data_IF_653864274494
#
_entry.id   IF_653864274494
#
_cell.length_a   1.000
_cell.length_b   1.000
_cell.length_c   1.000
_cell.angle_alpha   90.00
_cell.angle_beta   90.00
_cell.angle_gamma   90.00
#
_symmetry.space_group_name_H-M   'P 1'
#
loop_
_entity.id
_entity.type
_entity.pdbx_description
1 polymer ?
#
# COMPACT_ATOMS: atom_id res chain seq x y z
N UNK A 1 3.95 -53.69 16.43
CA UNK A 1 4.55 -52.05 15.88
C UNK A 1 4.49 -52.27 14.51
N UNK A 2 5.60 -53.01 14.11
CA UNK A 2 6.22 -53.28 12.29
C UNK A 2 4.43 -53.49 11.59
N UNK A 3 3.82 -55.00 11.79
CA UNK A 3 2.70 -54.84 11.70
C UNK A 3 1.37 -53.87 11.28
N UNK A 4 1.28 -53.01 12.00
CA UNK A 4 0.73 -51.46 12.38
C UNK A 4 0.82 -50.66 10.99
N UNK A 5 2.31 -50.81 10.99
CA UNK A 5 2.97 -49.51 9.56
C UNK A 5 2.50 -49.71 8.55
N UNK A 6 2.99 -51.42 8.73
CA UNK A 6 2.93 -52.23 7.12
C UNK A 6 1.40 -52.08 6.86
N UNK A 7 0.60 -51.92 7.42
CA UNK A 7 -1.30 -51.66 6.99
C UNK A 7 -1.35 -50.89 7.05
N UNK A 8 -0.32 -49.68 7.75
CA UNK A 8 -0.81 -48.52 6.83
C UNK A 8 -0.16 -47.96 5.45
N UNK A 9 0.91 -48.47 5.15
CA UNK A 9 1.23 -48.43 4.25
C UNK A 9 0.75 -49.12 2.92
N UNK A 10 0.01 -49.96 2.62
CA UNK A 10 -0.67 -50.62 1.67
C UNK A 10 -2.34 -50.84 1.61
N UNK A 11 -3.03 -50.48 2.85
CA UNK A 11 -4.16 -50.05 3.08
C UNK A 11 -4.92 -48.53 3.33
N UNK A 12 -3.98 -47.73 3.68
CA UNK A 12 -4.44 -46.96 4.61
C UNK A 12 -3.99 -45.08 3.78
N UNK A 13 -3.55 -45.20 1.78
CA UNK A 13 -4.03 -43.89 1.60
C UNK A 13 -4.93 -43.51 1.52
N UNK A 14 -6.22 -43.89 1.28
CA UNK A 14 -7.63 -43.16 0.82
C UNK A 14 -7.96 -42.86 2.39
N UNK A 15 -7.67 -43.24 3.42
CA UNK A 15 -8.40 -43.63 4.81
C UNK A 15 -7.25 -41.64 5.78
N UNK A 16 -5.71 -42.11 4.92
CA UNK A 16 -5.09 -40.91 5.32
C UNK A 16 -5.14 -39.17 4.74
N UNK A 17 -5.73 -39.56 3.60
CA UNK A 17 -5.97 -38.63 2.67
C UNK A 17 -7.44 -37.91 2.82
N UNK A 18 -8.20 -38.60 4.02
CA UNK A 18 -9.85 -38.19 4.70
C UNK A 18 -9.47 -37.34 5.73
N UNK A 19 -8.66 -37.76 6.57
CA UNK A 19 -7.79 -37.48 8.04
C UNK A 19 -6.93 -36.46 7.69
N UNK A 20 -6.42 -35.95 6.92
CA UNK A 20 -5.30 -35.25 6.48
C UNK A 20 -6.55 -33.56 5.70
N UNK A 21 -7.07 -34.10 5.34
CA UNK A 21 -8.41 -33.59 4.31
C UNK A 21 -9.36 -33.13 5.57
N UNK A 22 -9.91 -34.04 6.33
CA UNK A 22 -10.84 -33.08 7.39
C UNK A 22 -10.02 -32.57 8.79
N UNK A 23 -8.70 -32.76 8.80
CA UNK A 23 -7.74 -31.86 10.10
C UNK A 23 -7.35 -30.64 9.37
N UNK A 24 -7.49 -30.26 8.40
CA UNK A 24 -7.48 -29.51 7.20
C UNK A 24 -8.80 -28.45 7.82
N UNK A 25 -9.60 -29.17 6.97
CA UNK A 25 -10.99 -28.37 7.18
C UNK A 25 -11.15 -27.95 8.55
N UNK A 26 -10.78 -29.06 9.51
CA UNK A 26 -11.41 -28.40 11.48
C UNK A 26 -10.60 -27.25 11.74
N UNK A 27 -9.61 -26.35 10.54
CA UNK A 27 -8.80 -25.74 10.74
C UNK A 27 -8.71 -24.33 9.90
N UNK A 28 -9.76 -24.82 9.11
CA UNK A 28 -10.72 -22.98 7.94
C UNK A 28 -9.79 -23.92 6.53
N UNK A 29 -9.30 -24.74 6.24
CA UNK A 29 -8.56 -25.00 5.07
C UNK A 29 -9.04 -25.74 3.86
N UNK A 30 -9.72 -25.44 2.96
CA UNK A 30 -9.95 -26.85 2.24
C UNK A 30 -8.84 -27.47 1.30
N UNK A 31 -8.45 -28.54 1.67
CA UNK A 31 -6.58 -28.37 0.87
C UNK A 31 -6.99 -30.24 0.10
N UNK A 32 -6.49 -29.58 -1.02
CA UNK A 32 -6.68 -30.92 -1.79
C UNK A 32 -4.77 -31.31 -1.86
N UNK A 33 -5.04 -32.77 -1.09
CA UNK A 33 -3.02 -32.75 -0.72
C UNK A 33 -2.27 -32.96 -1.61
N UNK A 34 -2.60 -33.10 -2.72
CA UNK A 34 -1.47 -33.60 -3.84
C UNK A 34 -0.98 -35.08 -3.51
N UNK A 35 0.08 -34.92 -3.86
CA UNK A 35 0.91 -36.56 -3.61
C UNK A 35 0.88 -36.68 -2.40
N UNK A 36 0.69 -37.93 -1.83
CA UNK A 36 1.02 -37.95 0.09
C UNK A 36 2.34 -39.12 -0.15
N UNK A 37 3.35 -38.80 0.39
CA UNK A 37 4.11 -39.52 0.95
C UNK A 37 4.39 -40.18 2.62
N UNK A 38 4.17 -40.99 2.94
CA UNK A 38 4.49 -41.01 4.85
C UNK A 38 5.81 -41.90 4.66
N UNK A 39 6.88 -41.03 5.89
CA UNK A 39 7.71 -41.43 6.53
C UNK A 39 7.50 -41.84 8.02
N UNK A 40 8.66 -42.39 8.46
CA UNK A 40 8.21 -42.91 10.41
C UNK A 40 8.30 -41.05 11.18
N UNK A 41 7.18 -40.97 11.38
CA UNK A 41 6.66 -39.78 12.02
C UNK A 41 6.83 -38.69 11.45
N UNK A 42 6.35 -38.56 9.85
CA UNK A 42 6.04 -37.46 9.23
C UNK A 42 5.25 -38.05 7.61
N UNK A 43 4.67 -36.84 7.46
CA UNK A 43 3.57 -37.24 6.24
C UNK A 43 4.09 -35.83 4.91
N UNK A 44 4.62 -36.47 3.85
CA UNK A 44 4.95 -35.23 2.95
C UNK A 44 3.76 -35.04 2.24
N UNK A 45 3.20 -33.81 1.38
CA UNK A 45 2.58 -33.32 0.45
C UNK A 45 3.44 -32.15 -0.33
N UNK A 46 3.13 -33.06 -1.97
CA UNK A 46 3.76 -32.63 -3.17
C UNK A 46 2.53 -32.39 -4.13
N UNK A 47 2.62 -31.02 -4.55
CA UNK A 47 1.98 -30.18 -5.12
C UNK A 47 0.45 -30.01 -4.52
N UNK A 48 0.16 -29.82 -3.44
CA UNK A 48 -0.73 -29.70 -2.68
C UNK A 48 -1.12 -28.17 -3.37
N UNK A 49 -2.84 -28.18 -3.38
CA UNK A 49 -3.85 -26.89 -3.72
C UNK A 49 -4.72 -26.71 -2.17
N UNK A 50 -4.87 -25.22 -2.20
CA UNK A 50 -5.79 -24.96 -1.10
C UNK A 50 -6.27 -23.81 -1.63
N UNK A 51 -7.66 -23.81 -0.26
CA UNK A 51 -8.47 -22.59 -0.20
C UNK A 51 -8.60 -22.41 1.07
N UNK A 52 -9.01 -20.72 2.10
CA UNK A 52 -9.49 -20.85 3.45
C UNK A 52 -11.24 -20.92 2.87
N UNK A 53 -11.52 -21.94 4.18
CA UNK A 53 -13.56 -21.67 4.16
C UNK A 53 -14.11 -20.43 4.15
N UNK A 54 -14.83 -20.08 3.52
CA UNK A 54 -15.91 -18.74 3.31
C UNK A 54 -14.83 -17.46 2.99
N UNK A 55 -13.78 -18.02 2.45
CA UNK A 55 -12.86 -16.69 2.08
C UNK A 55 -13.27 -16.93 0.34
N UNK A 56 -13.57 -16.10 -0.81
CA UNK A 56 -13.32 -16.10 -1.70
C UNK A 56 -12.70 -15.52 -2.07
N UNK A 57 -12.42 -15.93 -3.42
CA UNK A 57 -10.71 -14.98 -3.86
C UNK A 57 -9.57 -15.43 -3.73
N UNK A 58 -9.30 -16.71 -2.76
CA UNK A 58 -8.38 -16.71 -1.99
C UNK A 58 -7.85 -18.21 -2.20
N UNK A 59 -6.81 -17.97 -2.65
CA UNK A 59 -6.34 -19.84 -2.84
C UNK A 59 -4.91 -19.38 -2.85
N UNK A 60 -4.17 -20.93 -3.04
CA UNK A 60 -2.94 -21.52 -3.14
C UNK A 60 -2.38 -22.38 -3.66
N UNK A 61 -1.13 -23.02 -3.79
CA UNK A 61 -0.49 -23.50 -3.93
C UNK A 61 0.45 -24.09 -2.86
N UNK A 62 0.85 -25.32 -2.41
CA UNK A 62 2.54 -26.09 -2.01
C UNK A 62 3.27 -26.84 -2.40
N UNK A 63 4.38 -26.54 -2.95
CA UNK A 63 5.51 -27.26 -3.40
C UNK A 63 5.37 -28.29 -2.98
N UNK A 64 6.16 -28.29 -1.49
CA UNK A 64 6.18 -29.35 -0.91
C UNK A 64 5.84 -28.73 0.48
N UNK A 65 4.76 -30.00 1.41
CA UNK A 65 4.81 -29.39 2.78
C UNK A 65 5.27 -31.01 3.29
N UNK A 66 6.61 -30.76 4.87
CA UNK A 66 6.41 -31.69 5.79
C UNK A 66 5.93 -31.46 6.73
N UNK A 67 4.47 -32.44 7.14
CA UNK A 67 3.91 -32.23 8.65
C UNK A 67 4.55 -33.44 9.56
N UNK A 68 5.41 -32.57 10.43
CA UNK A 68 5.83 -33.64 11.51
C UNK A 68 4.71 -34.23 12.63
N UNK A 69 5.19 -35.47 12.78
CA UNK A 69 3.90 -36.22 13.67
C UNK A 69 4.16 -35.97 15.26
N UNK A 70 3.60 -36.26 16.06
CA UNK A 70 4.09 -36.95 17.41
C UNK A 70 2.55 -37.80 17.53
N UNK A 71 3.12 -39.04 17.28
CA UNK A 71 1.91 -40.19 17.45
C UNK A 71 1.05 -39.84 16.03
N UNK A 72 -0.29 -39.84 16.40
CA UNK A 72 -1.03 -39.24 14.99
C UNK A 72 -1.41 -38.30 14.48
N UNK A 73 -0.75 -37.08 15.61
CA UNK A 73 -1.38 -35.59 16.23
C UNK A 73 -0.02 -35.16 15.20
N UNK A 74 -0.74 -33.80 14.45
CA UNK A 74 0.62 -32.61 13.46
C UNK A 74 1.14 -32.47 14.96
N UNK A 75 2.51 -31.81 14.55
CA UNK A 75 3.44 -30.95 16.03
C UNK A 75 3.58 -30.24 15.00
N UNK A 76 4.31 -30.28 14.00
CA UNK A 76 4.78 -29.08 13.21
C UNK A 76 4.56 -29.29 11.59
N UNK A 77 4.27 -28.48 10.99
CA UNK A 77 4.57 -27.90 8.99
C UNK A 77 5.98 -27.09 8.84
N UNK A 78 6.54 -27.58 7.73
CA UNK A 78 7.44 -27.14 6.83
C UNK A 78 6.92 -27.06 5.68
N UNK A 79 7.00 -25.81 4.73
CA UNK A 79 6.47 -25.76 3.84
C UNK A 79 6.87 -25.08 3.24
N UNK A 80 7.33 -25.08 1.77
CA UNK A 80 8.44 -25.10 0.95
C UNK A 80 7.66 -24.73 -0.37
N UNK A 81 8.09 -23.40 -1.11
CA UNK A 81 6.95 -22.44 -2.41
C UNK A 81 5.58 -22.97 -2.57
N UNK A 82 5.13 -21.93 -1.32
CA UNK A 82 4.20 -21.53 -0.58
C UNK A 82 3.56 -20.30 -1.77
N UNK A 83 2.39 -20.26 -2.98
CA UNK A 83 1.98 -19.44 -3.40
C UNK A 83 0.10 -19.16 -3.42
N UNK A 84 0.34 -18.13 -2.97
CA UNK A 84 -0.94 -17.72 -2.41
C UNK A 84 -1.37 -16.62 -3.56
N UNK A 85 -2.51 -16.89 -3.96
CA UNK A 85 -3.20 -15.66 -5.19
C UNK A 85 -4.51 -15.14 -4.04
N UNK A 86 -4.63 -13.57 -4.14
CA UNK A 86 -5.69 -13.22 -3.71
C UNK A 86 -6.07 -12.34 -5.02
N UNK A 87 -7.95 -12.93 -5.09
CA UNK A 87 -8.20 -12.01 -6.47
C UNK A 87 -9.61 -11.41 -5.67
N UNK A 88 -9.59 -9.80 -6.19
CA UNK A 88 -10.20 -8.58 -5.63
C UNK A 88 -10.18 -8.18 -4.40
N UNK A 89 -11.25 -7.46 -3.96
CA UNK A 89 -11.14 -7.36 -2.54
C UNK A 89 -12.20 -8.05 -1.81
N UNK A 90 -12.76 -9.01 -2.22
CA UNK A 90 -13.99 -10.15 -2.24
C UNK A 90 -12.64 -10.82 -0.83
N UNK A 91 -11.45 -11.14 -1.76
CA UNK A 91 -10.70 -12.28 -0.54
C UNK A 91 -10.00 -11.69 0.79
N UNK A 92 -10.29 -10.29 0.72
CA UNK A 92 -9.61 -9.60 2.25
C UNK A 92 -11.21 -9.45 3.10
N UNK A 93 -12.61 -9.78 2.62
CA UNK A 93 -13.72 -9.31 3.46
C UNK A 93 -13.67 -11.09 4.32
N UNK A 94 -13.63 -11.51 3.33
CA UNK A 94 -13.67 -12.89 4.14
C UNK A 94 -12.57 -13.17 5.82
N UNK A 95 -11.51 -12.77 5.15
CA UNK A 95 -10.28 -13.04 5.95
C UNK A 95 -10.48 -12.65 7.67
N UNK A 96 -10.58 -11.50 8.26
CA UNK A 96 -11.19 -11.22 9.16
C UNK A 96 -12.47 -12.24 9.89
N UNK A 97 -13.11 -12.66 9.53
CA UNK A 97 -14.17 -13.75 10.03
C UNK A 97 -13.38 -15.09 10.06
N UNK A 98 -12.79 -15.59 8.92
CA UNK A 98 -12.06 -16.75 8.60
C UNK A 98 -10.87 -16.79 10.35
N UNK A 99 -10.54 -15.97 10.64
CA UNK A 99 -8.99 -15.42 11.76
C UNK A 99 -9.76 -15.85 12.85
N UNK A 100 -11.18 -15.03 12.78
CA UNK A 100 -11.38 -15.26 14.53
C UNK A 100 -12.57 -16.51 14.61
N UNK A 101 -13.12 -17.28 13.76
CA UNK A 101 -13.15 -18.58 13.70
C UNK A 101 -11.86 -19.90 14.22
N UNK A 102 -10.99 -19.80 12.81
CA UNK A 102 -10.14 -20.54 12.74
C UNK A 102 -8.70 -20.32 13.09
N UNK A 103 -8.54 -19.08 13.44
CA UNK A 103 -6.94 -18.50 14.10
C UNK A 103 -7.02 -19.17 15.15
N UNK A 104 -7.67 -19.77 16.06
CA UNK A 104 -6.59 -20.05 17.16
C UNK A 104 -6.09 -21.60 16.91
N UNK A 105 -6.93 -22.17 15.99
CA UNK A 105 -6.67 -23.80 15.82
C UNK A 105 -5.43 -24.02 14.63
N UNK A 106 -5.80 -22.96 14.12
CA UNK A 106 -4.33 -22.78 12.88
C UNK A 106 -3.13 -22.15 13.37
N UNK A 107 -3.35 -21.46 14.56
CA UNK A 107 -1.76 -20.68 14.68
C UNK A 107 -1.48 -21.86 16.05
N UNK A 108 -2.05 -22.80 16.66
CA UNK A 108 -1.73 -23.97 17.33
C UNK A 108 -0.27 -25.15 17.24
N UNK A 109 -0.09 -24.72 15.38
CA UNK A 109 0.77 -25.43 14.73
C UNK A 109 1.80 -24.68 14.35
N UNK A 110 3.09 -25.01 15.07
CA UNK A 110 4.21 -24.34 14.32
C UNK A 110 4.38 -24.51 12.97
N UNK A 111 4.88 -22.94 12.13
CA UNK A 111 4.67 -23.38 10.26
C UNK A 111 5.93 -22.16 10.02
N UNK A 112 6.86 -23.23 9.54
CA UNK A 112 8.00 -22.66 8.53
C UNK A 112 8.10 -22.59 7.43
N UNK A 113 8.46 -21.72 7.11
CA UNK A 113 7.69 -21.52 5.08
C UNK A 113 8.74 -20.83 4.80
N UNK A 114 9.47 -21.76 3.69
CA UNK A 114 10.49 -21.41 2.77
C UNK A 114 9.70 -20.91 0.95
N UNK A 115 10.35 -19.89 0.69
CA UNK A 115 9.85 -18.86 -0.51
C UNK A 115 8.37 -18.72 -0.30
N UNK A 116 8.17 -17.61 -0.17
CA UNK A 116 6.50 -17.43 -0.02
C UNK A 116 6.23 -16.42 -1.20
N UNK A 117 5.10 -16.72 -1.97
CA UNK A 117 4.43 -16.08 -3.04
C UNK A 117 3.19 -15.50 -2.76
N UNK A 118 2.85 -14.25 -2.87
CA UNK A 118 1.53 -13.68 -2.90
C UNK A 118 0.93 -13.04 -4.02
N UNK A 119 0.59 -13.60 -4.39
CA UNK A 119 0.51 -12.36 -5.69
C UNK A 119 -1.45 -11.70 -5.79
N UNK A 120 -1.27 -10.61 -6.48
CA UNK A 120 -2.81 -9.82 -6.45
C UNK A 120 -2.87 -10.14 -8.13
N UNK A 121 -4.75 -9.99 -7.89
CA UNK A 121 -5.10 -9.95 -9.23
C UNK A 121 -6.57 -8.89 -8.97
N UNK A 122 -6.58 -8.30 -10.14
CA UNK A 122 -7.99 -7.24 -9.57
C UNK A 122 -9.09 -8.20 -9.77
N UNK A 123 -9.17 -9.03 -10.90
CA UNK A 123 -10.28 -10.12 -11.19
C UNK A 123 -9.94 -11.48 -11.72
N UNK A 124 -10.76 -12.34 -11.40
CA UNK A 124 -10.14 -14.03 -11.50
C UNK A 124 -9.86 -14.26 -13.04
N UNK A 125 -8.98 -15.10 -13.42
CA UNK A 125 -8.30 -14.98 -14.26
C UNK A 125 -7.50 -13.82 -15.14
N UNK A 126 -7.72 -12.40 -14.18
CA UNK A 126 -6.81 -11.60 -14.78
C UNK A 126 -5.62 -11.70 -14.86
N UNK A 127 -4.64 -10.65 -15.28
CA UNK A 127 -3.31 -10.61 -15.28
C UNK A 127 -2.80 -10.29 -13.81
N UNK A 128 -1.79 -10.75 -13.09
CA UNK A 128 -1.41 -10.14 -11.86
C UNK A 128 -0.70 -8.66 -11.94
N UNK A 129 -1.16 -7.88 -11.00
CA UNK A 129 -1.22 -6.60 -10.87
C UNK A 129 -0.13 -6.19 -9.93
N UNK A 130 0.04 -7.23 -8.67
CA UNK A 130 1.02 -7.01 -7.78
C UNK A 130 1.18 -8.29 -7.39
N UNK A 131 2.78 -9.04 -6.73
CA UNK A 131 3.40 -9.69 -6.04
C UNK A 131 4.19 -9.49 -5.21
N UNK A 132 4.41 -10.41 -4.59
CA UNK A 132 5.75 -10.32 -3.38
C UNK A 132 6.30 -11.83 -3.32
N UNK A 133 7.13 -11.66 -3.86
CA UNK A 133 7.97 -12.94 -4.50
C UNK A 133 9.31 -13.38 -3.39
N UNK A 134 9.81 -14.80 -3.37
CA UNK A 134 10.59 -15.41 -2.86
C UNK A 134 11.02 -14.68 -1.71
N UNK A 135 9.93 -14.62 -0.55
CA UNK A 135 9.60 -13.86 0.91
C UNK A 135 10.03 -14.93 1.78
N UNK A 136 11.03 -14.98 2.64
CA UNK A 136 10.95 -15.88 4.09
C UNK A 136 9.84 -15.39 4.86
N UNK A 137 8.73 -15.84 5.41
CA UNK A 137 7.90 -15.79 6.04
C UNK A 137 8.25 -16.24 7.76
N UNK A 138 8.45 -15.02 8.84
CA UNK A 138 8.27 -15.22 10.14
C UNK A 138 7.37 -14.85 10.73
N UNK A 139 6.64 -15.64 11.68
CA UNK A 139 5.24 -15.32 11.93
C UNK A 139 5.65 -15.40 13.68
N UNK A 140 4.77 -14.11 14.41
CA UNK A 140 4.84 -13.75 15.35
C UNK A 140 4.12 -13.99 16.23
N UNK A 141 4.32 -15.13 17.68
CA UNK A 141 3.13 -15.00 18.45
C UNK A 141 2.06 -13.62 18.56
N UNK A 142 0.85 -13.46 18.62
CA UNK A 142 -0.05 -12.71 19.33
C UNK A 142 0.29 -12.00 20.42
N UNK A 143 1.22 -12.14 20.95
CA UNK A 143 1.91 -11.64 22.42
C UNK A 143 2.68 -10.30 22.49
N UNK A 144 3.01 -9.85 21.12
CA UNK A 144 4.34 -8.90 21.18
C UNK A 144 3.98 -7.60 19.97
N UNK A 145 2.92 -7.03 20.01
CA UNK A 145 3.15 -5.36 19.42
C UNK A 145 3.14 -4.73 20.32
N UNK A 146 4.40 -4.55 20.23
CA UNK A 146 4.97 -3.32 21.15
C UNK A 146 3.97 -1.71 21.15
N UNK A 147 3.49 -1.68 22.37
CA UNK A 147 2.26 -0.71 22.36
C UNK A 147 1.21 -0.42 21.87
N UNK A 148 0.44 -1.71 21.56
CA UNK A 148 -0.85 -2.26 21.70
C UNK A 148 -1.30 -2.13 23.34
N UNK A 149 -2.08 -1.66 23.85
CA UNK A 149 -2.87 -2.12 24.87
C UNK A 149 -3.16 -3.82 25.17
N UNK A 150 -3.30 -4.65 26.17
CA UNK A 150 -2.93 -5.58 26.30
C UNK A 150 -4.71 -6.58 25.84
N UNK A 151 -4.60 -7.53 25.25
CA UNK A 151 -6.30 -7.57 24.38
C UNK A 151 -7.17 -8.46 25.77
N UNK A 152 -8.16 -8.15 26.14
CA UNK A 152 -8.81 -8.73 27.04
C UNK A 152 -8.66 -9.98 27.11
N UNK A 153 -9.01 -10.83 28.33
CA UNK A 153 -8.89 -11.86 28.04
C UNK A 153 -10.13 -12.71 27.43
N UNK A 154 -9.55 -13.43 26.41
CA UNK A 154 -10.22 -14.19 25.41
C UNK A 154 -10.58 -13.30 23.85
N UNK A 155 -9.88 -12.50 23.65
CA UNK A 155 -10.33 -11.91 22.56
C UNK A 155 -9.53 -12.48 21.49
N UNK A 156 -10.01 -12.75 20.05
CA UNK A 156 -8.68 -13.53 19.67
C UNK A 156 -7.78 -12.75 19.10
N UNK A 157 -6.55 -13.54 19.07
CA UNK A 157 -5.06 -12.90 19.11
C UNK A 157 -5.00 -12.23 17.83
N UNK A 158 -4.31 -11.09 17.61
CA UNK A 158 -3.76 -10.44 16.69
C UNK A 158 -2.48 -11.41 16.19
N UNK A 159 -2.93 -12.28 14.78
CA UNK A 159 -1.77 -12.62 14.12
C UNK A 159 -0.92 -11.77 13.29
N UNK A 160 0.36 -12.11 13.46
CA UNK A 160 1.54 -10.92 13.01
C UNK A 160 2.32 -11.94 12.34
N UNK A 161 3.16 -11.08 11.34
CA UNK A 161 4.35 -11.81 10.85
C UNK A 161 4.79 -10.68 9.36
N UNK A 162 6.59 -10.98 9.34
CA UNK A 162 6.87 -10.46 8.17
C UNK A 162 7.25 -11.77 7.13
N UNK A 163 7.24 -10.83 6.42
CA UNK A 163 7.93 -11.44 4.89
C UNK A 163 9.67 -10.29 4.83
N UNK A 164 10.32 -11.48 5.17
CA UNK A 164 11.44 -11.01 4.64
C UNK A 164 12.11 -10.74 3.54
N UNK A 165 12.95 -9.71 2.73
CA UNK A 165 13.36 -9.83 1.69
C UNK A 165 12.47 -9.77 0.77
N UNK A 166 10.91 -9.51 0.34
CA UNK A 166 10.06 -9.91 -0.58
C UNK A 166 10.60 -9.05 -1.85
N UNK A 167 10.85 -10.08 -2.88
CA UNK A 167 10.77 -8.84 -4.00
C UNK A 167 9.29 -8.49 -4.48
N UNK A 168 8.80 -7.88 -4.71
CA UNK A 168 7.92 -6.33 -5.14
C UNK A 168 7.91 -6.79 -6.90
N UNK A 169 6.84 -7.33 -7.27
CA UNK A 169 6.50 -7.29 -8.60
C UNK A 169 5.45 -6.71 -9.30
N UNK A 170 5.12 -5.37 -9.89
CA UNK A 170 4.31 -4.78 -10.30
C UNK A 170 3.84 -5.12 -11.98
N UNK A 171 3.10 -5.97 -12.28
CA UNK A 171 2.62 -6.18 -13.34
C UNK A 171 3.64 -7.07 -14.07
N UNK A 172 4.49 -8.20 -12.67
CA UNK A 172 5.35 -8.62 -13.66
C UNK A 172 6.76 -8.80 -13.28
N UNK A 173 7.29 -7.18 -13.42
CA UNK A 173 8.18 -6.50 -13.85
C UNK A 173 8.66 -6.20 -11.69
N UNK A 174 9.95 -6.84 -11.53
CA UNK A 174 10.65 -6.76 -10.29
C UNK A 174 11.06 -4.92 -10.23
N UNK A 175 10.16 -4.71 -9.26
CA UNK A 175 10.27 -2.94 -8.71
C UNK A 175 11.33 -2.66 -7.15
N UNK A 176 10.97 -3.31 -6.55
CA UNK A 176 11.70 -3.50 -5.29
C UNK A 176 12.29 -4.49 -4.26
N UNK A 177 13.15 -4.37 -3.28
CA UNK A 177 13.11 -5.40 -2.26
C UNK A 177 12.75 -5.03 -0.87
N UNK A 178 11.98 -5.23 -0.07
CA UNK A 178 11.38 -5.15 0.90
C UNK A 178 10.69 -6.14 2.01
N UNK A 179 11.01 -6.07 3.22
CA UNK A 179 10.30 -6.31 4.58
C UNK A 179 8.82 -5.80 4.41
N UNK A 180 8.36 -7.10 4.91
CA UNK A 180 6.68 -6.19 4.70
C UNK A 180 6.43 -7.12 5.88
N UNK A 181 5.99 -6.26 7.09
CA UNK A 181 5.01 -6.79 7.92
C UNK A 181 3.71 -6.85 7.99
N UNK A 182 2.74 -7.62 8.41
CA UNK A 182 1.49 -7.99 8.44
C UNK A 182 0.86 -7.97 9.80
N UNK A 183 -0.59 -7.72 9.58
CA UNK A 183 -1.25 -8.30 11.20
C UNK A 183 -2.63 -8.31 10.70
N UNK A 184 -3.06 -9.33 11.33
CA UNK A 184 -4.67 -9.79 10.64
C UNK A 184 -5.56 -9.78 12.50
N UNK A 185 -6.15 -8.42 12.36
CA UNK A 185 -7.12 -8.40 14.01
C UNK A 185 -8.60 -8.54 13.33
N UNK A 186 -9.74 -8.92 14.28
CA UNK A 186 -10.57 -8.89 13.99
C UNK A 186 -11.75 -7.87 13.18
N UNK A 187 -11.02 -6.58 12.79
CA UNK A 187 -11.61 -6.11 12.61
C UNK A 187 -10.67 -5.25 11.26
N UNK A 188 -9.31 -5.62 11.31
CA UNK A 188 -8.59 -4.59 10.11
C UNK A 188 -7.35 -5.77 9.86
N UNK A 189 -6.63 -5.07 8.76
CA UNK A 189 -5.44 -6.20 8.42
C UNK A 189 -4.70 -4.66 8.24
N UNK A 190 -3.55 -5.25 8.58
CA UNK A 190 -2.65 -4.04 8.40
C UNK A 190 -1.48 -4.50 7.68
N UNK A 191 -1.14 -3.74 6.85
CA UNK A 191 0.55 -4.23 6.05
C UNK A 191 1.38 -3.20 6.32
N UNK A 192 2.91 -3.14 6.48
CA UNK A 192 3.55 -2.17 6.61
C UNK A 192 4.73 -2.92 5.60
N UNK A 193 5.47 -1.57 5.07
CA UNK A 193 6.18 -2.20 3.68
C UNK A 193 8.03 -1.14 4.69
N UNK A 194 9.16 -1.64 4.51
CA UNK A 194 10.23 -0.78 4.68
C UNK A 194 10.69 -1.21 6.15
N UNK A 195 9.63 -1.89 7.03
CA UNK A 195 10.06 -2.54 8.52
C UNK A 195 9.26 -3.72 8.99
N UNK A 196 10.45 -4.38 9.50
CA UNK A 196 9.76 -5.69 10.45
C UNK A 196 8.42 -5.07 11.38
N UNK A 197 7.55 -4.22 11.89
CA UNK A 197 7.21 -4.00 12.28
C UNK A 197 5.74 -2.96 11.23
N UNK A 198 4.25 -3.44 11.23
CA UNK A 198 3.68 -2.49 10.52
C UNK A 198 3.52 -1.08 11.37
N UNK A 199 3.64 -1.47 12.64
CA UNK A 199 3.44 -0.22 13.17
C UNK A 199 4.32 0.80 13.59
N UNK A 200 5.66 0.22 12.72
CA UNK A 200 6.87 1.78 12.71
C UNK A 200 7.20 1.77 11.17
N UNK A 201 6.62 1.07 10.47
CA UNK A 201 6.88 0.75 8.87
C UNK A 201 6.51 2.41 8.08
N UNK A 202 7.45 2.49 7.51
CA UNK A 202 7.19 3.59 6.38
C UNK A 202 6.04 4.00 5.82
N UNK A 203 6.34 3.13 5.63
CA UNK A 203 4.70 2.77 3.46
C UNK A 203 3.91 2.11 5.10
N UNK A 204 2.48 2.18 5.35
CA UNK A 204 1.61 1.87 5.86
C UNK A 204 0.38 1.38 5.23
N UNK A 205 -0.34 0.19 5.25
CA UNK A 205 -2.04 0.38 4.29
C UNK A 205 -2.60 -0.34 5.63
N UNK A 206 -3.60 0.06 5.82
CA UNK A 206 -4.82 -0.48 6.82
C UNK A 206 -6.19 -0.57 5.53
N UNK A 207 -6.28 -2.03 5.78
CA UNK A 207 -7.96 -2.24 5.38
C UNK A 207 -8.51 -2.75 6.63
N UNK A 208 -9.88 -2.46 6.39
CA UNK A 208 -11.22 -2.24 7.51
C UNK A 208 -12.11 -2.53 6.68
N UNK A 209 -12.58 -4.25 6.79
CA UNK A 209 -13.58 -4.56 5.66
C UNK A 209 -14.99 -4.36 5.87
N UNK A 210 -15.57 -3.94 7.03
CA UNK A 210 -16.60 -4.01 7.75
C UNK A 210 -17.10 -2.74 8.69
N UNK A 211 -18.19 -2.34 8.62
CA UNK A 211 -19.24 -2.36 8.13
C UNK A 211 -19.33 -1.82 6.41
N UNK A 212 -18.01 -1.06 6.44
CA UNK A 212 -18.12 -0.70 4.71
C UNK A 212 -16.81 -0.79 4.52
N UNK A 213 -16.17 -1.34 3.31
CA UNK A 213 -15.15 -1.50 3.07
C UNK A 213 -14.28 -0.10 2.93
N UNK A 214 -13.37 0.34 3.52
CA UNK A 214 -12.11 1.47 3.31
C UNK A 214 -10.39 0.94 3.47
N UNK A 215 -10.24 1.59 3.13
CA UNK A 215 -8.39 0.87 3.07
C UNK A 215 -7.93 2.52 3.04
N UNK A 216 -6.90 2.70 4.53
CA UNK A 216 -6.11 3.73 4.80
C UNK A 216 -4.77 3.60 3.85
N UNK A 217 -3.85 4.77 3.62
CA UNK A 217 -2.60 4.25 3.36
C UNK A 217 -1.69 5.41 3.98
N UNK A 218 -1.05 4.93 4.85
CA UNK A 218 -0.10 6.48 5.54
C UNK A 218 1.28 5.90 5.33
N UNK A 219 2.13 7.55 5.12
CA UNK A 219 3.32 7.71 4.81
C UNK A 219 3.94 8.66 6.20
N UNK A 220 4.57 7.69 7.18
CA UNK A 220 4.92 8.78 7.69
C UNK A 220 6.36 9.40 7.29
N UNK A 221 6.53 10.37 7.58
CA UNK A 221 7.97 11.54 7.34
C UNK A 221 9.01 10.37 6.69
N UNK A 222 9.46 10.65 5.61
CA UNK A 222 10.43 9.24 5.30
C UNK A 222 10.80 10.12 4.13
N UNK A 223 12.27 9.99 3.86
CA UNK A 223 12.82 10.79 2.58
C UNK A 223 12.53 10.23 1.49
N UNK A 224 12.70 11.12 0.30
CA UNK A 224 11.95 10.75 -0.79
C UNK A 224 12.47 9.25 -1.35
N UNK A 225 13.60 9.20 -1.78
CA UNK A 225 14.49 8.37 -1.84
C UNK A 225 14.41 6.78 -1.12
N UNK A 226 14.03 7.35 -0.10
CA UNK A 226 13.72 5.56 0.54
C UNK A 226 12.31 5.07 0.37
N UNK A 227 11.36 6.29 -0.20
CA UNK A 227 10.04 5.73 -0.61
C UNK A 227 10.13 5.36 -1.90
N UNK A 228 11.04 5.95 -3.11
CA UNK A 228 11.25 5.18 -4.34
C UNK A 228 11.83 4.15 -4.34
N UNK A 229 12.42 3.47 -3.37
CA UNK A 229 13.15 2.87 -3.72
C UNK A 229 12.44 1.50 -2.92
N UNK A 230 11.33 1.88 -1.97
CA UNK A 230 10.59 0.59 -1.46
C UNK A 230 9.31 0.72 -2.77
N UNK A 231 9.19 1.43 -3.30
CA UNK A 231 8.80 1.39 -4.89
C UNK A 231 8.98 1.14 -6.13
N UNK A 232 10.14 1.10 -5.89
CA UNK A 232 11.05 0.93 -7.26
C UNK A 232 10.83 1.96 -8.06
N UNK A 233 10.90 2.95 -7.96
CA UNK A 233 10.70 4.45 -8.34
C UNK A 233 11.99 5.28 -8.58
N UNK A 234 12.53 5.60 -9.45
CA UNK A 234 14.02 6.74 -9.46
C UNK A 234 13.22 8.26 -9.36
N UNK A 235 13.62 8.26 -8.28
CA UNK A 235 13.52 9.94 -8.03
C UNK A 235 14.47 10.64 -7.84
N UNK A 236 15.36 9.97 -8.05
CA UNK A 236 16.88 11.07 -7.88
C UNK A 236 17.68 10.87 -7.09
N UNK A 237 18.51 11.47 -6.75
CA UNK A 237 19.19 12.26 -5.14
C UNK A 237 18.08 13.63 -4.97
N UNK A 238 17.49 12.84 -4.08
CA UNK A 238 17.15 14.12 -3.61
C UNK A 238 16.56 14.20 -1.61
N UNK A 239 16.83 15.00 -1.00
CA UNK A 239 17.11 15.22 0.34
C UNK A 239 15.71 15.66 1.00
N UNK A 240 14.40 15.61 0.12
CA UNK A 240 13.45 16.12 0.45
C UNK A 240 12.41 14.29 1.33
N UNK A 241 11.46 15.43 2.30
CA UNK A 241 10.95 13.93 2.82
C UNK A 241 9.26 14.03 2.93
N UNK A 242 8.66 12.86 2.45
CA UNK A 242 7.48 13.02 2.13
C UNK A 242 6.67 12.71 3.32
N UNK A 243 5.57 12.67 3.63
CA UNK A 243 4.29 12.38 4.15
C UNK A 243 3.32 12.60 3.57
N UNK A 244 2.04 12.14 4.10
CA UNK A 244 0.78 11.29 4.08
C UNK A 244 -0.10 10.71 3.88
N UNK A 245 -1.00 10.77 3.83
CA UNK A 245 -2.15 9.90 3.76
C UNK A 245 -3.23 10.18 2.56
N UNK A 246 -3.59 8.75 2.03
CA UNK A 246 -4.66 8.47 1.26
C UNK A 246 -5.71 7.42 1.84
N UNK A 247 -6.77 7.72 1.95
CA UNK A 247 -8.29 6.94 2.08
C UNK A 247 -8.97 6.70 0.88
N UNK A 248 -9.26 5.38 1.23
CA UNK A 248 -10.01 4.91 0.39
C UNK A 248 -11.16 3.91 0.32
N UNK A 249 -12.42 4.57 0.01
CA UNK A 249 -13.69 3.62 0.07
C UNK A 249 -14.53 3.91 -0.93
N UNK A 250 -15.31 2.65 -0.62
CA UNK A 250 -16.48 2.59 -1.76
C UNK A 250 -17.20 4.03 -2.43
N UNK A 251 -17.46 3.92 -3.35
CA UNK A 251 -18.21 5.22 -4.16
C UNK A 251 -19.40 5.35 -3.82
N UNK A 252 -20.02 6.51 -3.65
CA UNK A 252 -21.17 6.42 -3.49
C UNK A 252 -21.97 5.76 -4.36
N UNK A 253 -23.23 4.91 -4.10
CA UNK A 253 -24.20 4.55 -5.28
C UNK A 253 -23.46 2.79 -5.88
N UNK A 254 -22.03 2.89 -5.24
CA UNK A 254 -21.09 1.13 -5.86
C UNK A 254 -22.02 0.19 -5.76
N UNK A 255 -21.92 -0.94 -6.50
CA UNK A 255 -22.57 -2.05 -6.28
C UNK A 255 -21.92 -2.90 -5.26
N UNK A 256 -22.57 -3.20 -4.00
CA UNK A 256 -21.79 -3.78 -2.84
C UNK A 256 -21.67 -5.28 -2.77
N UNK A 257 -22.54 -5.94 -3.83
CA UNK A 257 -22.27 -7.71 -4.68
C UNK A 257 -21.81 -7.65 -5.11
N UNK A 258 -20.50 -6.56 -6.21
CA UNK A 258 -19.33 -6.73 -7.10
C UNK A 258 -18.09 -5.76 -6.53
N UNK A 259 -17.81 -6.13 -5.27
CA UNK A 259 -16.78 -5.35 -4.97
C UNK A 259 -15.64 -5.20 -5.57
N UNK A 260 -15.10 -6.22 -6.72
CA UNK A 260 -13.94 -6.33 -7.21
C UNK A 260 -14.15 -4.80 -8.77
N UNK A 261 -15.20 -5.07 -8.56
CA UNK A 261 -15.60 -3.78 -10.21
C UNK A 261 -15.87 -2.41 -9.50
N UNK A 262 -16.42 -2.40 -8.16
CA UNK A 262 -16.72 -0.77 -7.76
C UNK A 262 -15.43 0.18 -7.58
N UNK A 263 -16.11 1.13 -8.19
CA UNK A 263 -15.10 2.73 -8.16
C UNK A 263 -14.95 3.07 -6.41
N UNK A 264 -13.57 3.21 -6.34
CA UNK A 264 -13.39 3.63 -4.77
C UNK A 264 -12.89 4.96 -5.11
N UNK A 265 -13.36 5.57 -3.97
CA UNK A 265 -12.81 7.34 -4.34
C UNK A 265 -12.05 7.58 -2.62
N UNK A 266 -11.59 8.58 -2.60
CA UNK A 266 -11.51 9.30 -1.13
C UNK A 266 -10.23 10.17 -1.36
N UNK A 267 -10.14 10.87 0.00
CA UNK A 267 -9.40 12.07 0.13
C UNK A 267 -7.59 11.27 0.11
N UNK A 268 -6.59 12.76 -0.83
CA UNK A 268 -5.26 12.41 -0.43
C UNK A 268 -4.44 13.86 0.12
N UNK A 269 -4.10 13.82 1.18
CA UNK A 269 -2.98 14.70 1.79
C UNK A 269 -1.85 14.24 2.04
N UNK A 270 -0.74 14.94 0.90
CA UNK A 270 0.92 14.69 0.97
C UNK A 270 1.24 16.06 1.37
N UNK A 271 2.23 16.17 2.55
CA UNK A 271 3.47 17.18 2.63
C UNK A 271 4.51 16.73 1.84
N UNK A 272 5.44 17.65 1.43
CA UNK A 272 7.21 17.46 0.67
C UNK A 272 7.88 18.40 1.55
N UNK A 273 8.83 18.56 2.13
CA UNK A 273 9.58 19.46 2.82
C UNK A 273 11.20 19.57 1.76
N UNK A 274 11.73 20.31 1.80
CA UNK A 274 12.70 20.58 1.30
C UNK A 274 12.24 20.83 -0.51
N UNK A 275 10.94 20.91 -0.90
CA UNK A 275 10.72 21.09 -2.27
C UNK A 275 10.18 22.05 -2.46
N UNK A 276 11.09 23.54 -3.50
CA UNK A 276 10.67 24.13 -4.11
C UNK A 276 9.67 24.10 -5.44
N UNK A 277 8.54 24.43 -5.04
CA UNK A 277 7.95 24.37 -6.63
C UNK A 277 8.72 25.40 -7.87
N UNK A 278 9.03 24.63 -9.13
CA UNK A 278 9.36 25.41 -10.39
C UNK A 278 8.41 26.91 -10.38
N UNK A 279 8.99 27.79 -10.10
CA UNK A 279 8.25 29.01 -10.37
C UNK A 279 9.22 30.03 -11.46
N UNK A 280 8.42 30.82 -12.06
CA UNK A 280 8.40 32.00 -12.81
C UNK A 280 9.58 32.78 -12.24
N UNK A 281 10.55 33.39 -13.09
CA UNK A 281 11.52 34.34 -12.49
C UNK A 281 11.15 35.56 -11.89
N UNK A 282 9.98 35.81 -11.97
CA UNK A 282 9.31 37.22 -11.60
C UNK A 282 8.52 36.77 -10.20
N UNK A 283 8.93 35.69 -9.47
CA UNK A 283 8.17 35.35 -8.13
C UNK A 283 9.64 35.05 -7.39
N UNK A 284 10.78 35.66 -7.86
CA UNK A 284 11.71 35.42 -6.77
C UNK A 284 11.73 36.21 -6.01
N UNK A 285 11.70 35.52 -4.87
CA UNK A 285 11.73 36.72 -3.40
C UNK A 285 9.97 36.35 -2.89
N UNK A 286 9.64 36.18 -3.57
CA UNK A 286 8.45 35.62 -2.39
C UNK A 286 8.52 34.48 -1.28
N UNK A 287 7.58 34.03 -0.08
CA UNK A 287 8.40 33.46 0.83
C UNK A 287 7.54 32.03 0.16
N UNK A 288 7.77 31.22 -0.76
CA UNK A 288 8.12 29.81 -0.85
C UNK A 288 8.25 29.21 0.47
N UNK A 289 8.05 29.04 1.33
CA UNK A 289 7.66 27.77 2.17
C UNK A 289 8.67 26.65 2.05
N UNK A 290 9.91 25.99 2.88
CA UNK A 290 10.20 24.74 2.55
C UNK A 290 9.26 23.54 2.43
N UNK A 291 7.95 23.71 2.72
CA UNK A 291 7.07 22.58 2.93
C UNK A 291 5.83 22.82 1.59
N UNK A 292 5.67 22.10 0.74
CA UNK A 292 4.89 21.89 -0.17
C UNK A 292 3.85 20.90 -0.06
N UNK A 293 2.38 21.63 -0.13
CA UNK A 293 1.66 20.44 0.83
C UNK A 293 0.45 20.55 -0.63
N UNK A 294 -0.13 19.25 -1.04
CA UNK A 294 -0.56 18.55 -1.62
C UNK A 294 -2.10 17.34 -1.30
N UNK A 295 -3.41 18.69 -2.00
CA UNK A 295 -4.51 17.59 -1.18
C UNK A 295 -5.23 17.67 -2.74
N UNK A 296 -6.41 16.29 -2.43
CA UNK A 296 -7.10 16.07 -3.64
C UNK A 296 -8.05 15.11 -2.99
N UNK A 297 -9.09 15.21 -4.05
CA UNK A 297 -9.81 13.96 -4.25
C UNK A 297 -9.97 13.27 -5.04
N UNK A 298 -9.26 11.91 -4.77
CA UNK A 298 -9.48 10.91 -5.84
C UNK A 298 -10.48 9.79 -6.18
N UNK A 299 -10.67 9.66 -7.83
CA UNK A 299 -11.09 8.25 -7.83
C UNK A 299 -11.24 6.97 -8.37
N UNK A 300 -10.69 6.16 -8.05
CA UNK A 300 -10.12 5.02 -8.76
C UNK A 300 -11.03 4.42 -9.55
N UNK A 301 -10.89 4.16 -10.95
CA UNK A 301 -12.23 3.48 -11.71
C UNK A 301 -12.30 1.66 -11.72
N UNK A 302 -13.32 1.44 -11.89
CA UNK A 302 -13.95 0.59 -11.29
C UNK A 302 -12.80 -1.17 -12.04
N UNK A 303 -11.98 -0.85 -12.87
CA UNK A 303 -11.01 -1.74 -13.74
C UNK A 303 -9.73 -1.19 -13.27
N UNK A 304 -9.67 -0.25 -12.38
CA UNK A 304 -8.10 -0.14 -11.50
C UNK A 304 -7.27 0.76 -12.26
N UNK A 305 -7.82 1.27 -13.48
CA UNK A 305 -6.71 1.63 -14.72
C UNK A 305 -6.30 3.36 -14.12
N UNK A 306 -7.16 3.89 -13.65
CA UNK A 306 -7.50 5.17 -13.90
C UNK A 306 -7.71 5.55 -12.53
N UNK A 307 -6.76 6.63 -11.73
CA UNK A 307 -7.06 7.52 -10.94
C UNK A 307 -7.47 9.01 -11.51
N UNK A 308 -8.74 9.51 -11.44
CA UNK A 308 -9.24 10.84 -11.46
C UNK A 308 -8.98 11.25 -10.32
N UNK A 309 -8.63 12.56 -10.12
CA UNK A 309 -7.76 13.64 -9.43
C UNK A 309 -8.64 14.96 -9.75
N UNK A 310 -9.35 15.29 -8.62
CA UNK A 310 -10.40 16.63 -8.43
C UNK A 310 -10.15 17.31 -6.99
N UNK A 311 -10.55 18.97 -7.37
CA UNK A 311 -10.20 19.37 -6.28
C UNK A 311 -8.36 19.37 -6.37
N UNK A 312 -7.59 19.26 -6.75
CA UNK A 312 -6.23 19.23 -6.32
C UNK A 312 -5.61 20.59 -6.13
N UNK A 313 -5.20 20.96 -4.99
CA UNK A 313 -4.68 22.00 -4.36
C UNK A 313 -3.22 22.09 -3.78
N UNK A 314 -2.36 22.61 -4.65
CA UNK A 314 -1.14 22.62 -4.49
C UNK A 314 -0.43 23.91 -3.79
N UNK A 315 -0.06 23.94 -1.98
CA UNK A 315 0.20 24.98 -2.08
C UNK A 315 1.64 25.60 -1.08
N UNK A 316 2.63 26.04 -1.95
CA UNK A 316 3.67 26.14 -1.44
C UNK A 316 3.94 27.91 -0.61
N UNK A 317 4.07 28.05 0.80
CA UNK A 317 4.34 29.04 1.42
C UNK A 317 2.89 30.07 0.89
N UNK A 318 2.99 31.32 0.03
CA UNK A 318 1.78 32.16 -0.78
C UNK A 318 1.28 31.90 -1.71
N UNK A 319 2.16 30.74 -2.45
CA UNK A 319 1.56 29.95 -4.03
C UNK A 319 0.32 29.65 -3.29
N UNK A 320 -0.29 29.29 -3.80
CA UNK A 320 -1.57 28.07 -3.97
C UNK A 320 -2.28 27.80 -5.67
N UNK A 321 -2.10 26.76 -5.79
CA UNK A 321 -2.62 26.56 -7.02
C UNK A 321 -3.76 25.31 -6.72
N UNK A 322 -4.68 25.12 -8.16
CA UNK A 322 -5.72 24.78 -7.89
C UNK A 322 -6.06 24.22 -9.25
N UNK A 323 -6.67 22.93 -9.33
CA UNK A 323 -6.90 22.25 -10.58
C UNK A 323 -7.58 20.32 -10.43
N UNK A 324 -6.89 19.86 -11.35
CA UNK A 324 -7.03 18.92 -11.82
C UNK A 324 -6.21 17.81 -12.05
N UNK A 325 -6.09 16.41 -12.35
CA UNK A 325 -5.50 15.67 -12.62
C UNK A 325 -5.47 13.92 -13.08
N UNK A 326 -4.60 13.23 -13.39
CA UNK A 326 -5.23 12.23 -13.74
C UNK A 326 -3.90 11.47 -14.14
N UNK A 327 -4.03 9.76 -13.36
CA UNK A 327 -3.20 8.98 -13.57
C UNK A 327 -3.64 7.79 -14.23
N UNK A 328 -2.95 7.24 -15.14
CA UNK A 328 -2.98 6.20 -16.02
C UNK A 328 -2.43 5.22 -16.00
N UNK A 329 -2.58 3.79 -15.46
CA UNK A 329 -1.79 2.69 -15.60
C UNK A 329 -1.60 2.35 -16.82
N UNK A 330 -0.21 1.56 -17.12
CA UNK A 330 0.53 1.44 -18.12
C UNK A 330 1.12 0.12 -17.65
N UNK A 331 0.44 -0.82 -17.36
CA UNK A 331 1.17 -2.41 -17.15
C UNK A 331 2.07 -1.61 -15.64
N UNK A 332 3.14 -1.92 -15.76
CA UNK A 332 4.10 -1.50 -14.83
C UNK A 332 4.63 0.14 -14.60
N UNK A 333 4.13 0.99 -15.83
CA UNK A 333 4.35 2.00 -15.84
C UNK A 333 2.80 3.07 -15.80
N UNK A 334 3.02 4.29 -15.30
CA UNK A 334 1.65 4.76 -15.13
C UNK A 334 1.76 6.84 -16.06
N UNK A 335 1.04 7.07 -16.62
CA UNK A 335 1.17 8.52 -16.98
C UNK A 335 0.44 9.35 -15.42
N UNK A 336 1.24 10.46 -15.71
CA UNK A 336 0.55 11.33 -14.48
C UNK A 336 0.59 12.58 -15.62
N UNK A 337 -0.90 13.21 -15.30
CA UNK A 337 -1.31 14.73 -15.91
C UNK A 337 -1.47 15.64 -14.89
N UNK A 338 -1.23 16.82 -14.46
CA UNK A 338 -1.96 17.74 -13.99
C UNK A 338 -2.05 18.73 -14.21
N UNK A 339 -3.18 19.56 -14.45
CA UNK A 339 -3.26 21.37 -14.96
C UNK A 339 -3.68 22.00 -14.10
N UNK A 340 -2.89 22.53 -12.90
CA UNK A 340 -2.72 24.04 -11.77
C UNK A 340 -3.28 25.28 -12.32
N UNK A 341 -3.65 25.71 -11.73
CA UNK A 341 -3.75 27.24 -12.46
C UNK A 341 -3.89 28.04 -10.67
N UNK A 342 -3.72 28.91 -10.69
CA UNK A 342 -3.59 29.97 -9.35
C UNK A 342 -3.16 31.52 -9.60
N UNK A 343 -3.14 32.44 -8.83
CA UNK A 343 -3.39 34.12 -8.60
C UNK A 343 -2.37 34.39 -7.84
N UNK A 344 -1.28 35.15 -7.75
CA UNK A 344 -0.70 36.27 -6.55
C UNK A 344 -1.06 37.52 -6.91
N UNK A 345 -1.90 37.88 -6.14
CA UNK A 345 -1.85 39.49 -5.78
C UNK A 345 -0.76 40.38 -6.09
N UNK A 346 -0.48 41.12 -7.12
CA UNK A 346 0.77 41.99 -7.36
C UNK A 346 1.23 42.15 -6.29
N UNK A 347 0.74 43.27 -4.90
CA UNK A 347 1.25 43.68 -3.73
C UNK A 347 2.00 42.86 -3.14
N UNK A 348 1.83 41.44 -2.98
CA UNK A 348 2.53 40.55 -2.62
C UNK A 348 3.67 40.25 -3.17
N UNK A 349 3.97 40.33 -4.75
CA UNK A 349 5.22 40.21 -5.28
C UNK A 349 5.90 41.28 -4.90
N UNK A 350 5.59 42.23 -5.03
CA UNK A 350 6.32 43.75 -4.93
C UNK A 350 6.87 43.91 -3.56
N UNK A 351 6.06 43.49 -2.52
CA UNK A 351 6.28 43.64 -1.03
C UNK A 351 7.37 42.63 -1.15
N UNK A 352 7.33 41.58 -1.05
CA UNK A 352 8.55 40.37 -1.52
C UNK A 352 9.91 41.23 -1.84
N UNK A 353 9.51 41.39 -3.12
CA UNK A 353 11.00 41.94 -3.95
C UNK A 353 11.57 42.99 -3.39
N UNK A 354 10.75 43.82 -2.57
CA UNK A 354 11.38 44.99 -1.72
C UNK A 354 12.36 45.01 -0.44
N UNK A 355 11.96 43.61 0.09
CA UNK A 355 12.15 42.69 1.54
C UNK A 355 13.10 42.42 1.15
N UNK A 356 13.27 41.60 0.25
CA UNK A 356 14.80 40.49 -0.63
C UNK A 356 15.83 41.73 -0.81
N UNK A 357 15.66 43.10 -0.85
CA UNK A 357 16.65 44.11 -1.98
C UNK A 357 16.83 44.79 -0.58
N UNK A 358 15.47 45.48 0.36
CA UNK A 358 16.16 46.34 1.16
C UNK A 358 15.98 45.57 2.54
N UNK A 359 16.89 46.16 3.03
CA UNK A 359 17.09 45.19 4.44
C UNK A 359 16.82 46.11 5.92
N UNK A 360 15.76 46.07 6.99
CA UNK A 360 15.74 46.93 7.85
C UNK A 360 14.03 47.76 8.03
N UNK A 361 14.06 48.51 8.59
CA UNK A 361 12.68 49.49 8.55
C UNK A 361 12.76 49.78 7.46
N UNK A 362 13.31 50.36 6.49
CA UNK A 362 13.75 50.79 4.86
C UNK A 362 12.27 49.63 4.14
N UNK A 363 13.13 48.44 4.27
CA UNK A 363 11.99 47.33 3.96
C UNK A 363 10.49 47.38 3.88
N UNK A 364 10.16 47.40 5.23
CA UNK A 364 8.45 47.96 6.05
C UNK A 364 8.12 48.81 5.10
N UNK A 365 8.94 49.91 5.67
CA UNK A 365 8.12 51.02 4.51
C UNK A 365 7.75 50.97 3.23
N UNK A 366 8.95 50.43 2.36
CA UNK A 366 8.61 50.30 0.98
C UNK A 366 7.64 49.28 0.65
N UNK A 367 7.60 48.16 1.60
CA UNK A 367 6.54 47.33 1.83
C UNK A 367 4.94 48.29 1.43
N UNK A 368 4.76 48.55 2.64
CA UNK A 368 3.38 49.30 2.96
C UNK A 368 3.29 50.21 2.02
N UNK A 369 3.98 50.86 1.29
CA UNK A 369 4.02 51.72 0.28
C UNK A 369 3.67 51.49 -0.96
N UNK A 370 4.57 50.25 -1.12
CA UNK A 370 4.20 48.90 -2.72
C UNK A 370 2.67 48.31 -2.63
N UNK A 371 2.53 48.21 -1.40
CA UNK A 371 1.11 47.45 -1.08
C UNK A 371 -0.11 48.07 -1.24
N UNK A 372 0.04 49.34 -1.04
CA UNK A 372 -1.50 50.14 -1.35
C UNK A 372 -1.27 50.98 -3.07
N UNK A 373 -0.34 51.13 -3.53
CA UNK A 373 0.15 51.88 -5.04
C UNK A 373 0.18 50.40 -5.92
N UNK A 374 0.19 48.97 -6.13
CA UNK A 374 -0.11 48.36 -7.01
C UNK A 374 -1.22 47.84 -6.51
N UNK A 375 -2.62 47.38 -7.98
CA UNK A 375 -3.39 46.40 -8.14
C UNK A 375 -3.05 45.49 -8.99
N UNK A 376 -4.08 44.62 -8.92
CA UNK A 376 -4.54 43.09 -9.91
C UNK A 376 -3.46 41.99 -9.25
N UNK A 377 -3.64 40.65 -10.43
CA UNK A 377 -2.58 39.78 -9.92
C UNK A 377 -1.69 39.33 -11.40
N UNK A 378 -0.98 38.24 -10.65
CA UNK A 378 -0.39 37.47 -11.85
C UNK A 378 -0.65 36.19 -11.87
N UNK A 379 -1.70 35.89 -12.73
CA UNK A 379 -2.24 34.40 -13.06
C UNK A 379 -0.97 33.38 -13.54
N UNK A 380 -0.74 32.63 -13.08
CA UNK A 380 -0.31 31.05 -13.00
C UNK A 380 -0.90 29.94 -13.35
N UNK A 381 -0.02 29.67 -14.15
CA UNK A 381 -0.91 28.01 -14.59
C UNK A 381 0.84 26.55 -14.43
N UNK A 382 0.29 25.98 -13.93
CA UNK A 382 1.19 24.65 -14.02
C UNK A 382 0.63 23.38 -14.69
N UNK A 383 1.41 23.09 -16.10
CA UNK A 383 0.97 22.15 -16.18
C UNK A 383 2.24 20.52 -16.02
N UNK A 384 1.89 19.59 -15.49
CA UNK A 384 2.46 18.29 -15.24
C UNK A 384 1.89 17.07 -15.90
N UNK A 385 3.28 16.99 -17.05
CA UNK A 385 3.59 15.57 -17.47
C UNK A 385 4.46 14.81 -16.71
N UNK A 386 4.15 13.87 -16.54
CA UNK A 386 5.20 12.52 -15.70
C UNK A 386 5.10 11.39 -15.91
N UNK A 387 5.99 10.62 -15.95
CA UNK A 387 5.51 9.18 -16.12
C UNK A 387 6.77 8.32 -14.66
N UNK A 388 5.37 7.79 -14.00
CA UNK A 388 6.23 6.56 -13.02
C UNK A 388 7.76 6.47 -13.10
N UNK A 389 7.86 5.64 -14.08
CA UNK A 389 9.07 4.75 -14.61
C UNK A 389 10.14 5.50 -14.68
N UNK A 390 10.11 7.22 -14.72
CA UNK A 390 10.80 8.15 -15.39
C UNK A 390 10.37 9.82 -14.57
N UNK A 391 10.10 9.42 -13.21
CA UNK A 391 9.89 10.91 -12.68
C UNK A 391 10.95 12.06 -13.13
N UNK A 392 12.18 11.41 -12.82
CA UNK A 392 13.73 12.84 -12.88
C UNK A 392 13.38 13.27 -13.93
N UNK A 393 12.60 12.59 -15.51
CA UNK A 393 12.33 13.39 -16.62
C UNK A 393 11.03 13.93 -16.33
N UNK A 394 10.44 14.43 -15.68
CA UNK A 394 8.81 14.90 -15.83
C UNK A 394 8.61 16.37 -16.07
N UNK A 395 8.23 16.29 -17.32
CA UNK A 395 8.02 17.66 -17.72
C UNK A 395 7.18 18.81 -17.03
N UNK A 396 7.35 19.94 -16.60
CA UNK A 396 6.65 21.44 -15.32
C UNK A 396 6.63 22.42 -16.52
N UNK A 397 5.63 22.52 -17.00
CA UNK A 397 5.51 23.60 -18.19
C UNK A 397 5.16 24.63 -17.47
N UNK A 398 5.47 25.75 -16.22
CA UNK A 398 4.81 26.90 -15.71
C UNK A 398 4.42 27.97 -17.03
N UNK A 399 3.59 28.77 -16.80
CA UNK A 399 3.22 29.71 -17.88
C UNK A 399 2.64 30.97 -16.84
N UNK A 400 3.22 32.24 -16.70
CA UNK A 400 2.62 33.50 -15.88
C UNK A 400 2.02 34.43 -16.98
N UNK A 401 0.96 35.16 -16.66
CA UNK A 401 0.46 35.93 -16.94
C UNK A 401 0.17 37.37 -16.41
N UNK A 402 1.04 38.21 -16.31
CA UNK A 402 1.10 39.58 -15.37
C UNK A 402 -0.15 40.61 -15.78
N UNK A 403 -0.50 40.80 -14.84
CA UNK A 403 -1.40 41.72 -15.14
C UNK A 403 -1.80 42.79 -13.89
N UNK A 404 -0.43 43.30 -13.41
CA UNK A 404 -0.50 44.57 -12.34
C UNK A 404 -0.26 45.75 -13.45
N UNK A 405 -1.17 46.55 -12.47
CA UNK A 405 -1.09 48.27 -12.41
C UNK A 405 -1.57 48.62 -11.25
N UNK A 406 -0.90 50.21 -11.32
CA UNK A 406 -1.09 51.27 -10.69
C UNK A 406 -2.32 51.42 -10.03
N UNK A 407 -2.64 51.94 -8.85
CA UNK A 407 -3.91 52.60 -8.43
C UNK A 407 -3.26 54.03 -8.41
N UNK A 408 -3.85 54.70 -9.38
CA UNK A 408 -3.69 56.30 -9.53
C UNK A 408 -4.49 56.52 -9.06
#
# INVERSE_FOLDING_TARGET
MAAAVAALLVLGPPALRRHIVAEARARGVALDPGAIDVGLGEVRLRGARFSLLGVRGLSGTVARATIALRGLSPAGIAADGVELTAVGVDALEGLPAWVAQHGPRAASLPLTTGRVRLGLRDRDGGPEVLALADASLVRRAAGAVQGAAAPPPGAPGLQAGVLKQARVLVAGKDVARTDVAWSIGPASISLGFGGEDAASAPLRAELRPRPSPSASIELAPTQLAAVGALLGVDVGASTMVVSGTFELRLAAGADRTALSEAPLEGPIALTVKGFTLPHPRELDGLLFGDTTTVKADAQLSGDRRRIALSGVEVAAGALKLKGTGAIQRDGADASIGMDLSGSIPCSLLAGSAAMAHLTGAVGLLARDLVSRTLAGSVAVQVRVDARASRLTAARVSPSAVLRCKLRL
#
